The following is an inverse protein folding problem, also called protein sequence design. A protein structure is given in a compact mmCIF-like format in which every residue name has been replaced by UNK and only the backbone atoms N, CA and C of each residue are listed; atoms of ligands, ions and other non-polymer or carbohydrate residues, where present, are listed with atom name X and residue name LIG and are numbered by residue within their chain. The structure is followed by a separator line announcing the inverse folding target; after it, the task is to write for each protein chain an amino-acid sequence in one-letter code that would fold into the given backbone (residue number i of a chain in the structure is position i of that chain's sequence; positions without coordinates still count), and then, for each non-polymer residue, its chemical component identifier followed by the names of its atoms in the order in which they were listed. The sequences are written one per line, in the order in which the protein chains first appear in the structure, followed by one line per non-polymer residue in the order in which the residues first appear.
data_IF_686339647625
#
_entry.id   IF_686339647625
#
_cell.length_a   1.000
_cell.length_b   1.000
_cell.length_c   1.000
_cell.angle_alpha   90.00
_cell.angle_beta   90.00
_cell.angle_gamma   90.00
#
_symmetry.space_group_name_H-M   'P 1'
#
loop_
_entity.id
_entity.type
_entity.pdbx_description
1 polymer ?
#
# COMPACT_ATOMS: atom_id res chain seq x y z
N UNK A 1 -4.17 -4.60 7.36
CA UNK A 1 -4.11 -3.55 8.77
C UNK A 1 -4.67 -2.32 8.23
N UNK A 2 -5.42 -1.82 8.99
CA UNK A 2 -6.25 -0.22 8.38
C UNK A 2 -5.24 0.96 8.84
N UNK A 3 -5.07 1.92 7.50
CA UNK A 3 -3.97 3.31 7.70
C UNK A 3 -4.81 3.90 7.19
N UNK A 4 -5.14 5.08 7.51
CA UNK A 4 -5.65 5.92 7.11
C UNK A 4 -6.95 5.94 6.04
N UNK A 5 -8.08 4.82 6.20
CA UNK A 5 -9.00 4.47 5.46
C UNK A 5 -8.87 3.88 4.39
N UNK A 6 -7.08 2.99 4.64
CA UNK A 6 -6.89 1.62 3.26
C UNK A 6 -6.99 0.45 4.50
N UNK A 7 -6.58 -0.64 3.68
CA UNK A 7 -6.64 -2.13 4.29
C UNK A 7 -5.42 -2.53 3.97
N UNK A 8 -4.48 -2.69 4.56
CA UNK A 8 -3.19 -3.10 3.88
C UNK A 8 -3.17 -5.18 4.54
N UNK A 9 -3.71 -6.07 3.63
CA UNK A 9 -2.99 -7.44 3.81
C UNK A 9 -1.71 -7.57 3.29
N UNK A 10 -0.97 -7.79 3.72
CA UNK A 10 0.56 -7.96 3.76
C UNK A 10 0.74 -9.34 4.24
N UNK A 11 0.67 -10.73 3.61
CA UNK A 11 1.32 -12.11 3.91
C UNK A 11 2.67 -12.56 3.96
N UNK A 12 3.83 -11.40 4.09
CA UNK A 12 5.23 -11.33 4.28
C UNK A 12 5.85 -12.18 2.82
N UNK A 13 4.91 -12.82 2.18
CA UNK A 13 5.71 -14.00 1.51
C UNK A 13 5.62 -14.45 0.47
N UNK A 14 4.13 -14.07 -0.12
CA UNK A 14 3.29 -13.80 -1.41
C UNK A 14 2.93 -12.60 -2.35
N UNK A 15 3.10 -11.63 -1.11
CA UNK A 15 2.52 -10.27 -1.84
C UNK A 15 1.72 -9.43 -0.88
N UNK A 16 1.28 -8.56 -1.42
CA UNK A 16 0.35 -7.24 -0.66
C UNK A 16 -0.76 -6.79 -0.91
N UNK A 17 -1.93 -7.21 -0.58
CA UNK A 17 -3.34 -6.61 -0.88
C UNK A 17 -3.34 -4.97 -0.42
N UNK A 18 -4.08 -3.87 -0.87
CA UNK A 18 -4.46 -2.71 -0.65
C UNK A 18 -5.64 -2.60 -1.06
N UNK A 19 -6.41 -2.21 -0.21
CA UNK A 19 -7.88 -1.77 -0.61
C UNK A 19 -8.09 -1.17 0.18
N UNK A 20 -9.25 0.33 -0.51
CA UNK A 20 -9.94 1.33 -0.14
C UNK A 20 -11.21 1.11 0.72
N UNK A 21 -11.16 1.33 1.80
CA UNK A 21 -12.46 0.95 3.11
C UNK A 21 -13.79 1.38 2.48
N UNK A 22 -13.49 2.89 2.05
CA UNK A 22 -14.57 3.47 1.59
C UNK A 22 -15.07 3.02 -0.41
N UNK A 23 -14.29 2.92 -1.14
CA UNK A 23 -14.35 2.65 -2.80
C UNK A 23 -14.50 1.57 -3.48
N UNK A 24 -14.08 0.24 -2.34
CA UNK A 24 -14.05 -0.94 -2.65
C UNK A 24 -13.64 -1.42 -3.65
N UNK A 25 -12.27 -0.72 -4.06
CA UNK A 25 -10.78 -0.73 -4.92
C UNK A 25 -10.34 -1.70 -4.14
N UNK A 26 -9.58 -2.40 -4.79
CA UNK A 26 -8.39 -2.74 -4.38
C UNK A 26 -6.78 -2.72 -5.50
N UNK A 27 -6.15 -3.46 -5.11
CA UNK A 27 -4.55 -3.69 -5.89
C UNK A 27 -4.12 -4.66 -5.46
N UNK A 28 -3.27 -5.21 -6.24
CA UNK A 28 -2.22 -7.02 -5.68
C UNK A 28 -1.32 -6.57 -6.31
N UNK A 29 0.22 -6.69 -5.31
CA UNK A 29 1.20 -6.37 -5.94
C UNK A 29 2.18 -8.00 -5.08
N UNK A 30 3.13 -8.76 -5.87
CA UNK A 30 3.89 -9.20 -5.96
C UNK A 30 4.98 -9.26 -6.38
N UNK A 31 6.23 -10.52 -5.62
CA UNK A 31 7.30 -10.60 -5.94
C UNK A 31 8.25 -9.20 -5.18
N UNK A 32 8.81 -9.12 -5.92
CA UNK A 32 9.92 -7.91 -6.20
C UNK A 32 9.06 -6.27 -5.60
N UNK A 33 8.11 -6.42 -6.43
CA UNK A 33 7.38 -4.99 -6.01
C UNK A 33 6.55 -4.90 -4.97
N UNK A 34 6.11 -6.48 -3.97
CA UNK A 34 5.73 -6.74 -2.73
C UNK A 34 6.84 -5.97 -1.77
N UNK A 35 8.20 -6.69 -2.15
CA UNK A 35 9.35 -6.22 -1.59
C UNK A 35 9.67 -4.95 -1.05
N UNK A 36 9.57 -4.39 -2.12
CA UNK A 36 9.76 -2.66 -2.40
C UNK A 36 9.04 -2.11 -2.30
N UNK A 37 7.53 -2.11 -1.91
CA UNK A 37 6.41 -1.72 -1.64
C UNK A 37 6.70 -1.42 0.17
N UNK A 38 7.24 -3.19 0.76
CA UNK A 38 7.60 -2.24 1.98
C UNK A 38 8.59 -1.59 2.16
N UNK A 39 9.64 -1.93 2.11
CA UNK A 39 10.68 -1.07 2.53
C UNK A 39 10.35 0.72 2.07
N UNK A 40 9.69 0.95 1.22
CA UNK A 40 9.36 2.05 0.71
C UNK A 40 8.40 2.91 1.77
N UNK A 41 7.31 2.18 1.96
CA UNK A 41 5.98 2.09 2.88
C UNK A 41 6.96 2.32 4.35
N UNK A 42 7.56 1.40 4.85
CA UNK A 42 8.62 1.61 5.82
C UNK A 42 9.35 2.87 6.19
N UNK A 43 9.82 3.19 5.10
CA UNK A 43 10.68 4.89 5.23
C UNK A 43 9.73 6.17 5.85
N UNK A 44 8.62 5.89 4.53
CA UNK A 44 7.98 6.84 4.28
C UNK A 44 6.97 7.05 5.75
N UNK A 45 6.71 6.19 6.33
CA UNK A 45 5.90 6.09 8.01
C UNK A 45 7.20 6.57 8.65
N UNK A 46 8.29 6.23 8.95
CA UNK A 46 9.62 6.52 9.97
C UNK A 46 9.54 7.95 9.76
N UNK A 47 9.42 8.78 8.62
CA UNK A 47 9.32 10.31 8.49
C UNK A 47 7.90 10.72 8.25
N UNK A 48 7.18 10.11 9.11
CA UNK A 48 5.58 10.56 9.12
C UNK A 48 4.47 11.30 7.85
N UNK A 49 5.03 10.37 7.28
CA UNK A 49 4.39 10.72 6.19
C UNK A 49 2.91 9.94 6.13
N UNK A 50 1.89 10.16 5.24
CA UNK A 50 0.54 9.54 5.75
C UNK A 50 0.41 8.02 4.40
N UNK A 51 -0.61 7.21 4.86
CA UNK A 51 -0.60 6.22 4.02
C UNK A 51 -0.94 6.37 2.32
N UNK A 52 -1.62 7.95 2.02
CA UNK A 52 -2.24 8.11 1.11
C UNK A 52 -1.44 8.67 0.33
N UNK A 53 -0.73 9.86 1.01
CA UNK A 53 0.35 10.54 0.11
C UNK A 53 1.90 9.74 -0.43
N UNK A 54 1.85 8.58 0.52
CA UNK A 54 2.73 7.54 -0.14
C UNK A 54 2.15 6.71 -1.12
N UNK A 55 0.85 6.33 -1.44
CA UNK A 55 0.50 5.80 -2.72
C UNK A 55 0.50 6.56 -3.58
N UNK A 56 -0.24 8.25 -3.45
CA UNK A 56 -0.24 9.12 -4.50
C UNK A 56 1.25 8.96 -5.11
N UNK A 57 2.24 9.54 -4.09
CA UNK A 57 3.92 9.90 -4.25
C UNK A 57 4.69 8.85 -5.54
N UNK A 58 3.95 7.51 -4.83
CA UNK A 58 4.67 6.08 -5.56
C UNK A 58 3.58 5.76 -6.68
N UNK A 59 2.39 6.85 -6.81
CA UNK A 59 1.68 6.38 -8.21
C UNK A 59 0.95 4.71 -8.01
N UNK A 60 1.13 3.86 -6.75
CA UNK A 60 -0.22 3.05 -6.59
C UNK A 60 -1.64 3.47 -6.50
N UNK A 61 -2.12 5.04 -6.49
CA UNK A 61 -3.25 5.12 -6.54
C UNK A 61 -3.90 5.23 -7.73
N UNK A 62 -3.34 5.14 -8.37
CA UNK A 62 -3.58 4.63 -10.23
C UNK A 62 -4.18 3.32 -10.29
N UNK A 63 -3.51 2.68 -9.51
CA UNK A 63 -3.93 0.64 -9.48
C UNK A 63 -5.48 0.69 -9.37
N UNK A 64 -5.78 1.62 -8.45
CA UNK A 64 -7.21 1.27 -7.97
C UNK A 64 -7.83 1.02 -9.19
N UNK A 65 -8.73 0.38 -9.29
CA UNK A 65 -10.10 0.25 -10.34
C UNK A 65 -10.97 -0.27 -10.07
#
# INVERSE_FOLDING_TARGET
MVIGGFDLEDNGVYGITVSEYEAGWSFFLDGDDAEYFRDEWRKAAEYGSTFRDFLIDHEYYTLFQ
#
